data_IF_674743077366
#
_entry.id   IF_674743077366
#
_cell.length_a   1.000
_cell.length_b   1.000
_cell.length_c   1.000
_cell.angle_alpha   90.00
_cell.angle_beta   90.00
_cell.angle_gamma   90.00
#
_symmetry.space_group_name_H-M   'P 1'
#
loop_
_entity.id
_entity.type
_entity.pdbx_description
1 polymer ?
#
# COMPACT_ATOMS: atom_id res chain seq x y z
N UNK A 1 1.33 -17.87 8.52
CA UNK A 1 0.64 -16.45 8.63
C UNK A 1 0.40 -15.83 7.12
N UNK A 2 -0.51 -15.63 6.39
CA UNK A 2 -0.69 -15.29 5.07
C UNK A 2 0.19 -14.32 4.28
N UNK A 3 0.86 -14.24 3.88
CA UNK A 3 2.07 -13.34 3.75
C UNK A 3 3.32 -14.43 2.95
N UNK A 4 4.26 -13.16 3.20
CA UNK A 4 5.57 -14.20 2.78
C UNK A 4 7.29 -14.06 3.64
N UNK A 5 7.08 -14.87 4.44
CA UNK A 5 8.21 -15.18 5.58
C UNK A 5 9.10 -14.96 4.85
N UNK A 6 9.86 -15.17 3.89
CA UNK A 6 10.79 -14.53 3.12
C UNK A 6 11.36 -12.86 3.38
N UNK A 7 9.95 -12.17 2.86
CA UNK A 7 9.71 -10.68 2.96
C UNK A 7 9.66 -10.31 4.30
N UNK A 8 9.17 -11.04 5.19
CA UNK A 8 8.80 -9.93 6.59
C UNK A 8 10.10 -10.05 7.27
N UNK A 9 11.16 -11.42 7.13
CA UNK A 9 12.70 -11.33 7.73
C UNK A 9 13.16 -10.37 7.18
N UNK A 10 13.18 -10.18 5.63
CA UNK A 10 14.19 -9.27 5.60
C UNK A 10 13.89 -7.58 5.87
N UNK A 11 12.49 -7.38 5.52
CA UNK A 11 11.91 -6.25 6.43
C UNK A 11 12.00 -5.68 7.86
N UNK A 12 12.23 -6.99 8.92
CA UNK A 12 13.02 -7.19 9.96
C UNK A 12 14.29 -6.70 10.26
N UNK A 13 14.97 -7.14 9.21
CA UNK A 13 16.60 -6.97 9.03
C UNK A 13 16.88 -5.95 9.13
N UNK A 14 15.89 -5.04 7.86
CA UNK A 14 16.69 -3.69 7.68
C UNK A 14 16.24 -2.71 8.56
N UNK A 15 14.34 -2.79 9.07
CA UNK A 15 14.14 -1.95 10.04
C UNK A 15 14.09 -2.12 11.29
N UNK A 16 14.42 -3.27 11.95
CA UNK A 16 14.49 -4.06 13.29
C UNK A 16 12.67 -4.55 13.02
N UNK A 17 13.11 -5.16 14.43
CA UNK A 17 11.54 -6.20 15.22
C UNK A 17 10.41 -5.16 15.14
N UNK A 18 10.62 -3.65 15.80
CA UNK A 18 9.40 -2.63 15.76
C UNK A 18 9.78 -1.20 14.93
N UNK A 19 10.62 -1.07 14.12
CA UNK A 19 11.06 0.01 13.16
C UNK A 19 11.73 1.04 14.34
N UNK A 20 11.74 2.52 13.91
CA UNK A 20 11.93 3.19 13.95
C UNK A 20 11.33 4.52 13.88
N UNK A 21 11.21 6.43 14.20
CA UNK A 21 11.02 7.41 13.79
C UNK A 21 11.03 7.35 12.25
N UNK A 22 12.59 6.70 11.57
CA UNK A 22 12.72 6.87 10.34
C UNK A 22 12.75 6.04 9.27
N UNK A 23 11.72 4.44 9.99
CA UNK A 23 11.69 3.75 9.16
C UNK A 23 10.42 3.45 8.36
N UNK A 24 10.60 3.69 7.26
CA UNK A 24 10.16 3.58 5.87
C UNK A 24 10.35 2.45 4.92
N UNK A 25 9.52 1.73 4.58
CA UNK A 25 9.26 1.12 3.62
C UNK A 25 8.76 1.17 2.37
N UNK A 26 9.12 1.13 1.37
CA UNK A 26 8.49 1.94 -0.04
C UNK A 26 8.38 0.85 -0.87
N UNK A 27 7.27 0.34 -1.70
CA UNK A 27 7.54 -0.67 -2.41
C UNK A 27 6.49 -0.22 -3.55
N UNK A 28 6.26 -1.16 -4.33
CA UNK A 28 5.05 -0.93 -5.71
C UNK A 28 4.94 -1.95 -6.56
N UNK A 29 4.72 -1.91 -7.72
CA UNK A 29 3.80 -3.04 -8.76
C UNK A 29 2.35 -3.43 -8.81
N UNK A 30 1.75 -3.38 -7.57
CA UNK A 30 0.41 -2.80 -7.65
C UNK A 30 -0.75 -2.35 -7.86
N UNK A 31 -0.50 -1.41 -8.16
CA UNK A 31 -0.75 -0.03 -8.73
C UNK A 31 -1.79 0.45 -7.73
N UNK A 32 -1.98 -0.19 -6.39
CA UNK A 32 -2.66 0.33 -5.54
C UNK A 32 -2.22 1.77 -4.64
N UNK A 33 -2.71 2.32 -3.91
CA UNK A 33 -1.76 3.42 -2.90
C UNK A 33 -2.19 2.51 -1.51
N UNK A 34 -1.38 3.02 -0.99
CA UNK A 34 -1.24 2.45 0.14
C UNK A 34 0.02 3.44 1.39
N UNK A 35 -0.39 3.89 2.89
CA UNK A 35 0.21 4.59 3.87
C UNK A 35 -0.21 4.27 4.45
N UNK A 36 0.30 3.62 5.10
CA UNK A 36 0.11 3.08 6.79
C UNK A 36 1.73 3.04 7.55
N UNK A 37 1.60 3.05 9.02
CA UNK A 37 2.22 2.65 9.95
C UNK A 37 2.36 1.15 10.40
N UNK A 38 2.72 0.57 10.47
CA UNK A 38 2.39 -0.89 11.22
C UNK A 38 4.39 -1.14 11.36
N UNK A 39 3.81 -1.55 13.06
CA UNK A 39 4.86 -2.16 13.81
C UNK A 39 6.22 -1.23 13.80
N UNK A 40 5.56 0.23 13.91
CA UNK A 40 6.83 1.65 13.76
C UNK A 40 7.33 1.70 12.38
N UNK A 41 6.86 0.63 11.52
CA UNK A 41 7.49 0.77 9.99
C UNK A 41 6.39 1.38 8.96
N UNK A 42 6.79 2.76 8.84
CA UNK A 42 5.59 3.26 7.44
C UNK A 42 5.90 2.38 6.20
N UNK A 43 4.73 1.80 5.99
CA UNK A 43 4.91 1.14 4.42
C UNK A 43 4.05 2.16 3.80
N UNK A 44 4.82 2.62 2.32
CA UNK A 44 4.31 3.23 1.44
C UNK A 44 4.49 2.55 -0.12
N UNK A 45 3.15 2.85 -0.65
CA UNK A 45 3.30 2.82 -2.53
C UNK A 45 2.50 4.00 -3.00
N UNK A 46 2.77 5.12 -3.44
CA UNK A 46 2.47 5.63 -3.99
C UNK A 46 3.04 5.62 -6.10
N UNK A 47 1.54 4.46 -6.25
CA UNK A 47 2.45 4.16 -7.93
C UNK A 47 1.63 5.35 -9.18
N UNK A 48 2.79 5.69 -10.24
CA UNK A 48 2.25 6.18 -11.05
C UNK A 48 0.96 6.19 -12.14
N UNK A 49 0.98 4.45 -11.94
CA UNK A 49 0.22 4.11 -12.81
C UNK A 49 -0.42 4.01 -13.96
N UNK A 50 -1.13 3.63 -14.91
CA UNK A 50 -1.14 3.89 -16.00
C UNK A 50 -1.89 5.55 -16.52
N UNK A 51 -1.89 5.91 -17.07
CA UNK A 51 -2.30 7.27 -17.28
C UNK A 51 -4.28 7.55 -17.07
N UNK A 52 -5.00 6.67 -17.49
CA UNK A 52 -6.71 6.01 -17.22
C UNK A 52 -6.51 6.11 -15.52
N UNK A 53 -5.45 5.41 -14.61
CA UNK A 53 -5.37 5.27 -13.61
C UNK A 53 -5.41 6.81 -12.64
N UNK A 54 -3.72 7.09 -13.54
CA UNK A 54 -3.56 8.40 -12.45
C UNK A 54 -4.14 9.40 -12.21
N UNK A 55 -5.47 9.61 -13.55
CA UNK A 55 -6.58 10.54 -13.61
C UNK A 55 -7.17 10.56 -12.36
N UNK A 56 -7.59 9.64 -11.52
CA UNK A 56 -8.60 9.23 -10.15
C UNK A 56 -7.79 9.74 -9.26
N UNK A 57 -5.89 9.78 -8.94
CA UNK A 57 -5.61 10.00 -7.75
C UNK A 57 -5.60 11.92 -7.32
N UNK A 58 -4.76 11.63 -6.37
CA UNK A 58 -4.65 13.11 -5.70
C UNK A 58 -3.44 13.25 -6.81
N UNK A 59 -3.54 14.61 -7.08
CA UNK A 59 -2.28 15.21 -7.97
C UNK A 59 -2.17 14.21 -9.41
N UNK A 60 -3.51 13.64 -9.56
CA UNK A 60 -3.64 13.04 -10.94
C UNK A 60 -3.62 13.30 -12.01
N UNK A 61 -2.89 13.86 -12.97
CA UNK A 61 -3.35 14.39 -14.47
C UNK A 61 -2.25 14.45 -15.20
N UNK A 62 -2.26 16.30 -16.02
CA UNK A 62 -1.29 16.24 -16.38
C UNK A 62 -0.15 16.97 -15.58
N UNK A 63 -1.08 17.58 -14.21
CA UNK A 63 -0.10 18.23 -13.10
C UNK A 63 0.26 17.20 -11.96
N UNK A 64 0.25 16.37 -12.43
CA UNK A 64 1.09 15.38 -11.72
C UNK A 64 2.79 15.50 -10.77
N UNK A 65 2.52 15.89 -9.60
CA UNK A 65 3.77 15.97 -8.83
C UNK A 65 4.40 14.46 -8.08
N UNK A 66 5.50 14.15 -8.27
CA UNK A 66 6.09 13.12 -7.29
C UNK A 66 5.78 13.31 -5.99
N UNK A 67 5.25 12.46 -5.47
CA UNK A 67 4.90 12.04 -3.77
C UNK A 67 6.11 12.51 -2.99
N UNK A 68 6.18 13.15 -1.99
CA UNK A 68 7.34 13.68 -0.75
C UNK A 68 7.29 12.51 -0.10
N UNK A 69 8.06 11.90 0.41
CA UNK A 69 8.20 10.93 1.70
C UNK A 69 8.98 11.63 2.32
N UNK A 70 10.11 12.39 2.56
CA UNK A 70 11.15 12.86 2.74
C UNK A 70 11.71 14.33 2.50
N UNK A 71 11.92 15.15 3.65
CA UNK A 71 11.82 16.48 3.83
C UNK A 71 12.47 17.36 4.80
N UNK A 72 13.24 17.71 5.02
CA UNK A 72 13.76 18.45 6.33
C UNK A 72 14.46 17.53 7.23
N UNK A 73 15.03 16.18 6.55
CA UNK A 73 16.14 15.44 7.68
C UNK A 73 14.95 14.82 8.04
N UNK A 74 13.79 14.61 7.96
CA UNK A 74 12.49 13.43 8.07
C UNK A 74 11.50 13.11 7.39
N UNK A 75 11.50 11.77 7.71
CA UNK A 75 9.63 11.37 7.24
C UNK A 75 8.79 12.19 7.23
N UNK A 76 8.10 12.69 6.25
CA UNK A 76 6.94 13.82 6.27
C UNK A 76 6.08 12.86 7.30
N UNK A 77 5.63 14.07 7.96
CA UNK A 77 4.63 13.45 9.33
C UNK A 77 3.03 12.63 8.81
N UNK A 78 2.60 13.15 7.85
CA UNK A 78 1.57 12.94 7.37
C UNK A 78 1.05 11.61 6.39
N UNK A 79 0.43 10.91 6.65
CA UNK A 79 0.19 9.56 6.33
C UNK A 79 -1.02 10.00 5.39
N UNK A 80 -0.43 9.77 3.69
CA UNK A 80 -1.62 10.51 2.85
C UNK A 80 -3.19 9.59 2.66
N UNK A 81 -4.17 10.14 2.86
CA UNK A 81 -5.27 9.03 2.24
C UNK A 81 -5.43 8.37 1.37
N UNK A 82 -5.42 6.92 1.68
CA UNK A 82 -5.11 6.21 0.46
C UNK A 82 -6.69 5.09 0.91
N UNK A 83 -7.17 4.59 -0.05
CA UNK A 83 -8.49 4.27 -0.32
C UNK A 83 -8.35 2.44 0.63
N UNK A 84 -7.68 2.05 0.13
CA UNK A 84 -7.35 0.63 0.53
C UNK A 84 -6.77 0.43 2.14
N UNK A 85 -5.55 1.45 2.58
CA UNK A 85 -5.11 0.97 3.26
C UNK A 85 -5.97 2.20 4.69
N UNK A 86 -7.00 3.13 4.58
CA UNK A 86 -7.58 3.34 5.26
C UNK A 86 -9.13 2.50 5.39
N UNK A 87 -9.28 1.60 4.61
CA UNK A 87 -10.11 0.52 4.04
C UNK A 87 -9.73 -0.24 5.38
N UNK A 88 -8.26 -0.54 5.13
CA UNK A 88 -7.93 -1.77 5.87
C UNK A 88 -7.48 -0.79 7.84
N UNK A 89 -7.26 0.04 7.87
CA UNK A 89 -7.87 0.41 9.41
C UNK A 89 -8.66 0.04 9.96
N UNK A 90 -9.75 -0.09 9.44
CA UNK A 90 -11.23 -0.40 10.20
C UNK A 90 -11.35 -1.65 9.62
N UNK A 91 -11.34 -2.61 8.72
CA UNK A 91 -11.83 -3.28 8.24
C UNK A 91 -10.50 -5.01 8.69
N UNK A 92 -11.03 -5.44 9.38
CA UNK A 92 -9.16 -6.63 9.32
C UNK A 92 -9.16 -7.48 7.82
N UNK A 93 -8.67 -8.33 7.33
CA UNK A 93 -8.00 -8.89 6.20
C UNK A 93 -8.43 -10.08 6.45
N UNK A 94 -9.55 -10.84 5.36
CA UNK A 94 -9.62 -12.28 6.36
C UNK A 94 -8.83 -13.36 4.75
N UNK A 95 -8.18 -13.21 4.63
CA UNK A 95 -7.07 -13.95 4.11
C UNK A 95 -7.58 -15.51 4.02
N UNK A 96 -8.20 -16.44 4.47
CA UNK A 96 -8.76 -17.76 3.92
C UNK A 96 -9.67 -17.40 3.34
N UNK A 97 -10.76 -16.24 2.83
CA UNK A 97 -11.59 -16.16 1.87
C UNK A 97 -11.00 -16.19 0.29
N UNK A 98 -11.06 -17.01 -0.13
CA UNK A 98 -10.33 -17.83 -1.53
C UNK A 98 -11.50 -17.24 -2.53
N UNK A 99 -12.63 -17.17 -2.30
CA UNK A 99 -13.94 -17.32 -3.12
C UNK A 99 -14.03 -16.08 -4.43
N UNK A 100 -14.33 -16.18 -5.62
CA UNK A 100 -14.77 -15.34 -6.45
C UNK A 100 -15.61 -14.07 -5.99
N UNK A 101 -15.08 -13.32 -5.91
CA UNK A 101 -16.29 -12.03 -5.69
C UNK A 101 -17.29 -12.30 -6.85
N UNK A 102 -18.94 -12.19 -6.41
CA UNK A 102 -19.78 -12.51 -7.13
C UNK A 102 -20.10 -11.54 -8.23
N UNK A 103 -19.24 -10.13 -8.38
CA UNK A 103 -19.20 -9.59 -9.93
C UNK A 103 -18.00 -10.45 -10.65
N UNK A 104 -17.36 -10.88 -10.09
CA UNK A 104 -16.52 -11.77 -10.87
C UNK A 104 -16.95 -13.36 -11.77
N UNK A 105 -17.44 -13.61 -10.41
CA UNK A 105 -17.78 -14.94 -10.47
C UNK A 105 -18.45 -15.61 -11.95
N UNK A 106 -19.56 -14.54 -12.01
CA UNK A 106 -20.18 -14.41 -13.24
C UNK A 106 -20.06 -14.74 -14.34
N UNK A 107 -18.88 -14.32 -14.76
CA UNK A 107 -18.04 -14.30 -15.81
C UNK A 107 -17.51 -15.56 -16.14
N UNK A 108 -16.99 -16.65 -15.02
CA UNK A 108 -17.27 -17.76 -15.04
C UNK A 108 -17.55 -18.54 -14.90
N UNK A 109 -19.19 -18.68 -15.36
CA UNK A 109 -20.32 -19.90 -15.38
C UNK A 109 -19.46 -20.59 -16.43
N UNK A 110 -19.60 -21.88 -15.83
CA UNK A 110 -19.37 -23.55 -16.79
C UNK A 110 -20.63 -23.00 -17.45
N UNK A 111 -20.66 -23.41 -19.00
CA UNK A 111 -21.58 -23.82 -19.88
C UNK A 111 -22.36 -24.65 -19.15
#
# INVERSE_FOLDING_TARGET
MIGSDFLEARIRYIHGARGNTNACHIFGHTHFCWDVLLDGIRYVQAPLAYPRERKRRMNGGEDWLPFCIYSKGELTENMSPCYWSDYYASNPRTPDVTELAPWVARFYRKL
#
